data_IF_713147394570
#
_entry.id   IF_713147394570
#
_cell.length_a   1.000
_cell.length_b   1.000
_cell.length_c   1.000
_cell.angle_alpha   90.00
_cell.angle_beta   90.00
_cell.angle_gamma   90.00
#
_symmetry.space_group_name_H-M   'P 1'
#
loop_
_entity.id
_entity.type
_entity.pdbx_description
1 polymer ?
#
# COMPACT_ATOMS: atom_id res chain seq x y z
N UNK A 1 6.10 -17.61 -19.54
CA UNK A 1 6.70 -15.88 -18.72
C UNK A 1 8.15 -16.66 -17.92
N UNK A 2 9.18 -15.72 -17.77
CA UNK A 2 10.46 -16.02 -16.84
C UNK A 2 10.32 -15.13 -15.94
N UNK A 3 10.67 -15.04 -14.66
CA UNK A 3 10.71 -14.08 -13.90
C UNK A 3 12.22 -13.86 -13.03
N UNK A 4 13.04 -13.30 -13.28
CA UNK A 4 14.47 -13.18 -12.44
C UNK A 4 13.86 -12.25 -11.53
N UNK A 5 14.39 -12.55 -9.85
CA UNK A 5 14.62 -11.40 -9.34
C UNK A 5 16.12 -11.52 -8.08
N UNK A 6 16.44 -10.09 -8.41
CA UNK A 6 17.85 -9.59 -7.85
C UNK A 6 17.77 -8.88 -6.80
N UNK A 7 18.12 -8.85 -5.57
CA UNK A 7 17.87 -8.12 -4.50
C UNK A 7 19.63 -7.59 -4.52
N UNK A 8 19.71 -6.21 -4.40
CA UNK A 8 20.69 -5.53 -4.01
C UNK A 8 20.57 -4.78 -2.59
N UNK A 9 21.70 -5.21 -1.41
CA UNK A 9 21.64 -4.08 -0.50
C UNK A 9 22.35 -2.99 -0.95
N UNK A 10 21.26 -1.33 -0.10
CA UNK A 10 22.16 -0.46 -0.33
C UNK A 10 22.85 0.16 1.14
N UNK A 11 24.50 -0.79 1.07
CA UNK A 11 24.87 -0.61 2.16
C UNK A 11 26.65 -0.69 1.19
N UNK A 12 27.91 -0.32 1.95
CA UNK A 12 28.89 0.15 1.12
C UNK A 12 30.01 -1.52 1.52
N UNK A 13 29.33 -2.06 2.88
CA UNK A 13 30.06 -3.34 3.40
C UNK A 13 29.12 -4.79 2.71
N UNK A 14 27.95 -4.75 1.82
CA UNK A 14 27.77 -6.15 1.75
C UNK A 14 27.54 -6.29 0.25
N UNK A 15 28.27 -7.41 0.05
CA UNK A 15 28.36 -8.42 -1.30
C UNK A 15 26.83 -9.09 -2.06
N UNK A 16 26.61 -8.45 -3.26
CA UNK A 16 25.67 -8.63 -3.60
C UNK A 16 25.75 -10.54 -3.96
N UNK A 17 24.86 -11.47 -3.10
CA UNK A 17 24.52 -12.64 -3.82
C UNK A 17 23.86 -12.88 -5.21
N UNK A 18 24.71 -14.14 -6.25
CA UNK A 18 23.65 -14.51 -7.38
C UNK A 18 22.46 -14.61 -6.88
N UNK A 19 22.08 -15.70 -5.72
CA UNK A 19 20.74 -16.29 -5.50
C UNK A 19 19.83 -15.03 -5.06
N UNK A 20 20.41 -14.09 -4.81
CA UNK A 20 19.60 -12.57 -4.70
C UNK A 20 19.24 -12.86 -3.39
N UNK A 21 19.84 -13.55 -2.48
CA UNK A 21 19.58 -13.55 -0.92
C UNK A 21 20.28 -12.53 -0.34
N UNK A 22 19.57 -11.55 0.32
CA UNK A 22 20.58 -10.39 1.09
C UNK A 22 20.98 -10.74 2.65
N UNK A 23 22.04 -10.71 2.95
CA UNK A 23 22.58 -11.14 4.30
C UNK A 23 22.14 -9.96 5.68
N UNK A 24 21.93 -10.46 6.71
CA UNK A 24 21.65 -9.49 7.53
C UNK A 24 22.82 -8.91 7.76
N UNK A 25 22.11 -8.19 8.34
CA UNK A 25 23.66 -6.38 8.75
C UNK A 25 22.90 -5.87 10.19
N UNK A 26 23.28 -5.59 10.53
CA UNK A 26 23.45 -4.41 11.93
C UNK A 26 22.85 -2.92 11.71
N UNK A 27 21.32 -3.06 11.72
CA UNK A 27 20.75 -1.68 11.38
C UNK A 27 20.89 -0.63 13.24
N UNK A 28 21.82 -0.06 13.30
CA UNK A 28 22.38 1.04 14.33
C UNK A 28 20.72 2.40 14.68
N UNK A 29 20.46 1.86 15.65
CA UNK A 29 19.43 3.14 15.89
C UNK A 29 19.14 3.75 15.53
N UNK A 30 17.51 4.50 14.95
CA UNK A 30 17.38 5.26 13.90
C UNK A 30 17.58 5.00 12.80
N UNK A 31 18.26 4.37 12.23
CA UNK A 31 18.83 4.40 10.76
C UNK A 31 17.69 3.71 9.91
N UNK A 32 17.76 3.91 8.53
CA UNK A 32 17.07 3.16 7.25
C UNK A 32 18.02 2.26 6.70
N UNK A 33 17.90 0.71 6.93
CA UNK A 33 17.87 -0.10 5.82
C UNK A 33 17.69 0.03 4.20
N UNK A 34 17.96 0.04 3.41
CA UNK A 34 17.37 0.43 2.26
C UNK A 34 17.92 -1.03 1.11
N UNK A 35 16.90 -1.72 0.45
CA UNK A 35 17.37 -2.89 -0.32
C UNK A 35 16.61 -2.10 -1.90
N UNK A 36 17.32 -2.52 -2.72
CA UNK A 36 16.80 -2.49 -4.58
C UNK A 36 16.73 -4.02 -5.13
N UNK A 37 15.59 -3.67 -5.10
CA UNK A 37 14.78 -4.81 -6.02
C UNK A 37 14.45 -5.06 -7.72
N UNK A 38 15.14 -5.81 -8.22
CA UNK A 38 15.35 -5.52 -9.59
C UNK A 38 14.44 -7.07 -10.41
N UNK A 39 13.30 -6.72 -10.65
CA UNK A 39 12.48 -7.67 -11.36
C UNK A 39 12.73 -7.74 -12.83
N UNK A 40 13.14 -8.77 -13.66
CA UNK A 40 13.02 -9.15 -15.16
C UNK A 40 12.07 -10.16 -15.13
N UNK A 41 10.92 -9.58 -16.43
CA UNK A 41 10.41 -10.30 -16.85
C UNK A 41 10.52 -10.47 -18.12
N UNK A 42 10.41 -12.18 -18.79
CA UNK A 42 10.81 -12.35 -19.84
C UNK A 42 9.73 -13.11 -20.51
N UNK A 43 9.40 -12.96 -21.69
CA UNK A 43 8.05 -13.83 -22.42
C UNK A 43 8.06 -13.58 -23.63
N UNK A 44 6.65 -14.04 -24.24
CA UNK A 44 6.31 -13.59 -25.88
C UNK A 44 5.02 -12.71 -25.74
N UNK A 45 4.25 -13.20 -26.53
CA UNK A 45 2.89 -12.43 -26.28
C UNK A 45 2.06 -12.53 -25.15
N UNK A 46 2.59 -13.47 -23.99
CA UNK A 46 1.63 -13.57 -22.99
C UNK A 46 2.44 -12.23 -21.96
N UNK A 47 3.33 -11.43 -22.38
CA UNK A 47 4.26 -10.54 -21.34
C UNK A 47 3.26 -8.92 -21.93
N UNK A 48 2.32 -9.23 -22.66
CA UNK A 48 0.64 -8.00 -22.88
C UNK A 48 -0.22 -8.21 -22.28
N UNK A 49 -0.05 -8.96 -21.51
CA UNK A 49 -1.15 -9.68 -20.32
C UNK A 49 -1.16 -9.02 -19.00
N UNK A 50 0.38 -8.83 -18.82
CA UNK A 50 0.74 -8.46 -17.46
C UNK A 50 0.41 -7.16 -17.20
N UNK A 51 -0.59 -6.98 -16.14
CA UNK A 51 -0.87 -5.76 -15.92
C UNK A 51 -0.64 -4.67 -14.62
N UNK A 52 -0.13 -5.97 -13.77
CA UNK A 52 0.88 -5.70 -12.20
C UNK A 52 1.46 -6.89 -11.78
N UNK A 53 2.31 -6.51 -11.16
CA UNK A 53 2.77 -7.66 -10.44
C UNK A 53 2.88 -7.59 -9.13
N UNK A 54 2.71 -8.50 -8.22
CA UNK A 54 2.59 -8.80 -7.01
C UNK A 54 3.67 -8.77 -6.39
N UNK A 55 4.29 -8.49 -5.63
CA UNK A 55 5.85 -8.18 -4.74
C UNK A 55 5.58 -8.55 -3.68
N UNK A 56 5.86 -9.75 -2.99
CA UNK A 56 5.91 -10.60 -1.57
C UNK A 56 7.34 -10.16 -0.84
N UNK A 57 7.30 -9.17 0.11
CA UNK A 57 8.71 -9.13 0.65
C UNK A 57 8.55 -9.35 1.90
N UNK A 58 9.15 -10.46 2.18
CA UNK A 58 9.45 -10.73 3.38
C UNK A 58 10.72 -10.36 4.18
N UNK A 59 10.64 -10.03 5.39
CA UNK A 59 12.21 -9.94 6.31
C UNK A 59 12.09 -10.53 7.66
N UNK A 60 12.72 -10.66 8.55
CA UNK A 60 13.48 -10.99 9.95
C UNK A 60 13.98 -10.03 10.24
N UNK A 61 13.51 -9.56 11.55
CA UNK A 61 14.22 -9.05 12.56
C UNK A 61 14.70 -9.19 14.13
N UNK A 62 16.07 -9.37 14.21
CA UNK A 62 16.55 -9.57 15.67
C UNK A 62 16.61 -8.41 16.23
N UNK A 63 16.17 -8.87 17.33
CA UNK A 63 16.08 -7.58 18.39
C UNK A 63 16.20 -8.13 19.85
N UNK A 64 16.08 -7.28 20.68
CA UNK A 64 16.20 -7.36 22.61
C UNK A 64 14.67 -8.35 22.76
N UNK A 65 13.56 -8.61 21.78
CA UNK A 65 12.35 -9.43 21.85
C UNK A 65 12.80 -10.77 21.03
N UNK A 66 13.75 -11.13 20.40
CA UNK A 66 13.83 -12.47 19.50
C UNK A 66 13.79 -11.78 18.42
N UNK A 67 13.24 -13.42 17.59
CA UNK A 67 13.02 -13.06 15.82
C UNK A 67 11.47 -12.80 15.19
N UNK A 68 11.59 -11.61 14.90
CA UNK A 68 10.55 -10.54 14.22
C UNK A 68 10.42 -11.04 12.54
N UNK A 69 9.73 -12.02 12.63
CA UNK A 69 9.04 -11.99 11.14
C UNK A 69 8.00 -10.95 10.52
N UNK A 70 8.36 -10.49 9.46
CA UNK A 70 7.42 -9.40 8.91
C UNK A 70 6.94 -9.57 7.36
N UNK A 71 5.95 -9.24 6.92
CA UNK A 71 5.53 -9.54 5.53
C UNK A 71 5.28 -7.94 4.63
N UNK A 72 4.77 -8.49 3.35
CA UNK A 72 4.51 -6.91 3.21
C UNK A 72 4.23 -7.31 1.54
N UNK A 73 2.70 -7.26 0.80
CA UNK A 73 2.23 -7.45 -0.34
C UNK A 73 2.68 -5.89 -0.97
N UNK A 74 3.50 -6.30 -2.18
CA UNK A 74 3.59 -4.85 -2.65
C UNK A 74 2.98 -4.61 -4.17
N UNK A 75 1.75 -4.12 -4.94
CA UNK A 75 1.39 -3.83 -6.15
C UNK A 75 2.32 -3.24 -6.98
N UNK A 76 3.23 -3.87 -8.01
CA UNK A 76 3.72 -3.08 -8.82
C UNK A 76 2.80 -2.61 -9.91
N UNK A 77 2.04 -1.53 -10.67
CA UNK A 77 1.55 -1.09 -11.77
C UNK A 77 2.35 -1.55 -13.03
N UNK A 78 1.96 -2.45 -14.33
CA UNK A 78 3.24 -2.28 -15.45
C UNK A 78 2.46 -1.60 -15.82
N UNK A 79 1.45 -1.84 -16.47
CA UNK A 79 0.36 -0.97 -17.05
C UNK A 79 -0.76 -0.34 -16.04
N UNK A 80 -1.25 0.68 -16.63
CA UNK A 80 -2.89 0.99 -16.01
C UNK A 80 -3.69 1.53 -17.35
N UNK A 81 -4.63 1.91 -16.98
CA UNK A 81 -5.78 2.21 -17.85
C UNK A 81 -5.13 3.77 -18.82
N UNK A 82 -5.59 3.81 -19.89
CA UNK A 82 -5.06 5.50 -20.53
C UNK A 82 -6.03 6.31 -19.63
N UNK A 83 -5.77 7.65 -19.10
CA UNK A 83 -6.14 8.55 -18.31
C UNK A 83 -7.41 9.00 -19.40
N UNK A 84 -8.83 9.42 -18.74
CA UNK A 84 -9.62 9.14 -19.29
C UNK A 84 -9.90 11.11 -19.72
N UNK A 85 -10.68 10.63 -21.35
CA UNK A 85 -10.56 11.97 -21.86
C UNK A 85 -12.49 12.84 -21.68
N UNK A 86 -12.16 14.02 -21.29
CA UNK A 86 -13.12 14.79 -21.14
C UNK A 86 -14.34 14.42 -21.87
N UNK A 87 -14.31 14.54 -23.21
CA UNK A 87 -15.34 13.66 -24.17
C UNK A 87 -15.80 12.18 -23.95
N UNK A 88 -14.81 11.61 -22.93
CA UNK A 88 -15.66 9.99 -22.71
C UNK A 88 -15.98 9.83 -21.33
N UNK A 89 -15.86 11.34 -20.27
CA UNK A 89 -16.46 11.04 -19.12
C UNK A 89 -17.98 11.27 -18.91
N UNK A 90 -18.47 9.86 -18.13
CA UNK A 90 -20.07 9.31 -18.07
C UNK A 90 -20.33 10.22 -16.67
N UNK A 91 -20.31 11.07 -16.70
CA UNK A 91 -21.22 11.75 -14.64
C UNK A 91 -22.16 11.40 -14.84
N UNK A 92 -22.31 10.86 -13.60
CA UNK A 92 -23.35 10.51 -12.73
C UNK A 92 -24.04 11.54 -12.07
N UNK A 93 -25.23 11.70 -11.91
CA UNK A 93 -26.41 12.55 -11.15
C UNK A 93 -26.02 11.88 -9.76
N UNK A 94 -25.99 12.46 -8.77
CA UNK A 94 -26.50 12.10 -7.37
C UNK A 94 -27.12 12.99 -6.70
N UNK A 95 -27.55 12.67 -5.17
CA UNK A 95 -28.23 13.79 -4.35
C UNK A 95 -27.69 15.15 -4.62
N UNK A 96 -27.78 16.27 -5.31
CA UNK A 96 -27.80 17.89 -5.47
C UNK A 96 -26.27 17.88 -5.74
N UNK A 97 -25.51 17.16 -6.64
CA UNK A 97 -24.11 16.82 -7.28
C UNK A 97 -24.22 15.89 -8.35
N UNK A 98 -23.49 16.05 -9.25
CA UNK A 98 -22.88 15.10 -9.86
C UNK A 98 -21.38 14.34 -9.69
N UNK A 99 -21.12 13.15 -10.32
CA UNK A 99 -19.88 12.69 -9.39
C UNK A 99 -19.49 12.09 -10.95
N UNK A 100 -17.93 12.13 -11.09
CA UNK A 100 -17.09 10.84 -11.98
C UNK A 100 -16.60 9.95 -10.85
N UNK A 101 -16.75 9.28 -11.75
CA UNK A 101 -15.57 7.99 -11.02
C UNK A 101 -14.58 7.88 -12.03
N UNK A 102 -12.84 8.21 -11.52
CA UNK A 102 -12.08 8.10 -12.63
C UNK A 102 -10.79 6.89 -12.26
N UNK A 103 -11.40 5.57 -12.43
CA UNK A 103 -10.58 4.29 -12.48
C UNK A 103 -9.10 4.84 -12.88
N UNK A 104 -8.18 4.34 -11.74
CA UNK A 104 -6.84 4.25 -11.89
C UNK A 104 -5.87 3.08 -12.27
N UNK A 105 -4.92 2.55 -11.99
CA UNK A 105 -4.36 1.64 -11.88
C UNK A 105 -4.17 0.68 -10.22
N UNK A 106 -3.88 -0.41 -10.20
CA UNK A 106 -3.89 -0.84 -9.08
C UNK A 106 -3.25 0.41 -8.14
N UNK A 107 -3.73 0.63 -7.24
CA UNK A 107 -2.54 1.72 -6.11
C UNK A 107 -1.87 0.88 -5.51
N UNK A 108 -0.96 1.30 -5.34
CA UNK A 108 0.30 0.50 -4.12
C UNK A 108 1.58 1.81 -3.81
N UNK A 109 2.24 1.13 -2.45
CA UNK A 109 2.68 1.86 -1.97
C UNK A 109 4.09 2.69 -2.45
N UNK A 110 4.30 2.14 -3.60
CA UNK A 110 5.51 3.19 -4.42
C UNK A 110 4.48 3.91 -4.69
N UNK A 111 2.74 4.18 -5.02
CA UNK A 111 2.88 5.19 -6.27
C UNK A 111 2.71 6.95 -5.01
N UNK A 112 2.68 7.99 -5.77
CA UNK A 112 2.67 9.24 -5.32
C UNK A 112 1.25 9.68 -5.21
N UNK A 113 0.63 9.88 -4.70
CA UNK A 113 -0.69 10.68 -4.58
C UNK A 113 -1.18 11.19 -5.46
N UNK A 114 0.03 12.40 -5.48
CA UNK A 114 0.09 13.59 -5.97
C UNK A 114 -0.02 14.01 -7.51
N UNK A 115 0.81 12.55 -8.18
CA UNK A 115 1.02 12.03 -9.60
C UNK A 115 -0.01 11.14 -9.48
N UNK A 116 -0.56 10.03 -8.62
CA UNK A 116 -2.00 9.38 -9.33
C UNK A 116 -3.04 10.62 -9.81
N UNK A 117 -3.27 11.39 -8.90
CA UNK A 117 -4.48 13.05 -9.12
C UNK A 117 -3.85 13.45 -10.76
N UNK A 118 -2.45 13.68 -10.70
CA UNK A 118 -2.12 14.70 -11.88
C UNK A 118 -2.45 14.24 -13.07
N UNK A 119 -2.31 12.10 -13.03
CA UNK A 119 -2.39 11.26 -14.35
C UNK A 119 -3.73 11.54 -14.63
N UNK A 120 -4.81 10.43 -13.40
CA UNK A 120 -6.07 10.49 -14.03
C UNK A 120 -7.06 11.78 -13.93
N UNK A 121 -7.12 12.38 -12.92
CA UNK A 121 -8.03 13.64 -12.40
C UNK A 121 -7.73 14.91 -12.86
N UNK A 122 -7.15 14.94 -12.97
CA UNK A 122 -6.58 16.92 -13.28
C UNK A 122 -6.47 17.02 -14.90
N UNK A 123 -6.33 16.11 -15.63
CA UNK A 123 -7.37 16.24 -17.21
C UNK A 123 -8.78 16.54 -17.23
N UNK A 124 -9.43 16.06 -16.44
CA UNK A 124 -11.15 16.39 -16.24
C UNK A 124 -11.40 17.28 -15.60
N UNK A 125 -10.58 18.00 -13.97
CA UNK A 125 -10.98 18.69 -13.84
C UNK A 125 -11.54 20.55 -14.36
N UNK A 126 -12.65 21.14 -13.77
CA UNK A 126 -12.49 22.42 -14.02
C UNK A 126 -12.66 22.96 -13.04
N UNK A 127 -12.45 24.34 -12.92
CA UNK A 127 -12.71 25.34 -11.82
C UNK A 127 -14.12 25.46 -11.16
N UNK A 128 -14.18 25.12 -9.47
CA UNK A 128 -15.04 24.97 -8.65
C UNK A 128 -15.68 23.37 -8.27
N UNK A 129 -14.68 22.81 -8.80
CA UNK A 129 -14.80 20.78 -8.96
C UNK A 129 -14.41 20.42 -7.85
N UNK A 130 -15.28 19.34 -6.93
CA UNK A 130 -14.47 19.01 -5.69
C UNK A 130 -13.72 17.90 -5.97
N UNK A 131 -12.16 17.46 -5.71
CA UNK A 131 -11.53 15.91 -5.89
C UNK A 131 -11.70 15.29 -4.18
N UNK A 132 -12.20 13.91 -4.84
CA UNK A 132 -11.88 13.22 -3.30
C UNK A 132 -10.96 11.78 -3.51
N UNK A 133 -10.42 11.49 -2.70
CA UNK A 133 -9.63 10.09 -3.08
C UNK A 133 -10.40 9.31 -1.75
N UNK A 134 -10.52 7.73 -2.17
CA UNK A 134 -11.36 7.06 -0.85
C UNK A 134 -10.27 6.94 0.14
N UNK A 135 -10.82 6.59 1.25
CA UNK A 135 -10.04 6.07 2.61
C UNK A 135 -8.80 5.07 2.28
N UNK A 136 -8.98 3.63 1.25
CA UNK A 136 -8.50 2.84 1.40
C UNK A 136 -7.53 3.12 0.26
N UNK A 137 -7.90 2.85 -0.72
CA UNK A 137 -6.87 3.85 -1.59
C UNK A 137 -6.13 4.66 -1.15
N UNK A 138 -6.31 5.66 -0.13
CA UNK A 138 -5.16 6.75 -0.06
C UNK A 138 -4.25 5.67 1.05
N UNK A 139 -4.85 4.67 1.87
CA UNK A 139 -4.17 4.22 3.24
C UNK A 139 -3.28 3.12 2.52
N UNK A 140 -3.57 2.29 1.02
CA UNK A 140 -2.81 1.59 0.16
C UNK A 140 -1.23 2.32 -0.15
N UNK A 141 -1.79 3.94 -0.74
CA UNK A 141 -0.64 4.48 -1.00
C UNK A 141 0.53 4.76 -0.05
N UNK A 142 -0.15 4.97 1.55
CA UNK A 142 0.69 5.45 2.30
C UNK A 142 1.32 3.99 2.63
N UNK A 143 1.31 2.83 2.58
CA UNK A 143 1.33 1.29 3.07
C UNK A 143 1.28 1.48 4.37
N UNK A 144 -0.33 1.85 4.46
CA UNK A 144 -0.87 1.17 6.08
C UNK A 144 -2.02 0.53 5.98
N UNK A 145 -1.47 0.12 4.47
CA UNK A 145 -3.02 -1.09 4.40
C UNK A 145 -2.39 -2.70 5.05
N UNK A 146 -3.12 -3.36 5.91
CA UNK A 146 -2.50 -4.58 6.42
C UNK A 146 -3.64 -5.78 6.01
N UNK A 147 -3.08 -6.99 5.75
CA UNK A 147 -4.44 -7.70 5.44
C UNK A 147 -5.22 -8.54 7.16
N UNK A 148 -6.00 -8.52 7.37
CA UNK A 148 -6.87 -8.63 7.72
C UNK A 148 -6.04 -9.97 8.78
N UNK A 149 -5.78 -11.54 8.41
CA UNK A 149 -5.29 -12.44 7.91
C UNK A 149 -4.16 -11.79 8.99
N UNK A 150 -2.97 -10.51 8.67
CA UNK A 150 -1.83 -10.52 9.40
C UNK A 150 -2.23 -9.44 10.62
N UNK A 151 -3.37 -9.47 11.25
CA UNK A 151 -3.26 -8.45 12.25
C UNK A 151 -3.88 -9.55 13.85
N UNK A 152 -3.45 -9.04 14.60
CA UNK A 152 -3.72 -10.17 15.89
C UNK A 152 -4.18 -9.29 17.10
N UNK A 153 -6.04 -9.07 17.14
CA UNK A 153 -6.33 -7.67 17.82
C UNK A 153 -6.12 -8.28 19.22
N UNK A 154 -5.87 -7.47 19.91
CA UNK A 154 -5.67 -7.46 21.21
C UNK A 154 -6.88 -7.31 21.70
N UNK A 155 -6.60 -7.06 23.50
CA UNK A 155 -8.24 -6.94 24.42
C UNK A 155 -8.98 -5.80 24.16
N UNK A 156 -8.04 -4.24 23.97
CA UNK A 156 -8.80 -3.23 23.55
C UNK A 156 -9.14 -2.92 22.53
N UNK A 157 -8.45 -3.71 21.02
CA UNK A 157 -8.86 -3.81 20.01
C UNK A 157 -10.51 -4.60 19.98
N UNK A 158 -10.40 -5.52 20.60
CA UNK A 158 -11.87 -6.20 20.75
C UNK A 158 -12.83 -5.93 21.41
N UNK A 159 -12.68 -4.95 22.36
CA UNK A 159 -13.75 -4.15 23.25
C UNK A 159 -13.88 -2.81 22.24
N UNK A 160 -12.91 -1.85 22.11
CA UNK A 160 -13.53 -0.69 21.35
C UNK A 160 -13.65 -0.57 20.24
N UNK A 161 -13.94 -1.81 19.41
CA UNK A 161 -14.29 -1.19 17.95
C UNK A 161 -15.95 -1.87 18.16
N UNK A 162 -16.78 -2.28 19.55
CA UNK A 162 -17.96 -2.36 19.25
C UNK A 162 -18.85 -1.24 19.33
N UNK A 163 -18.03 0.07 19.87
CA UNK A 163 -18.78 1.17 19.92
C UNK A 163 -18.96 1.97 18.57
N UNK A 164 -18.01 1.45 17.74
CA UNK A 164 -17.95 2.51 16.29
C UNK A 164 -19.22 1.44 15.73
N UNK A 165 -20.20 2.66 14.84
CA UNK A 165 -20.95 2.34 13.64
C UNK A 165 -20.60 1.00 12.78
N UNK A 166 -21.28 0.38 12.74
CA UNK A 166 -21.12 -0.73 11.65
C UNK A 166 -20.59 -0.50 10.16
N UNK A 167 -20.63 0.50 9.56
CA UNK A 167 -20.50 1.54 8.42
C UNK A 167 -18.32 1.54 8.53
N UNK A 168 -17.91 1.44 9.73
CA UNK A 168 -16.80 2.06 9.93
C UNK A 168 -15.81 1.12 9.94
N UNK A 169 -14.87 1.75 9.28
CA UNK A 169 -13.65 0.49 9.35
C UNK A 169 -12.69 -0.01 10.51
N UNK A 170 -13.68 0.58 11.80
CA UNK A 170 -13.03 0.66 13.07
C UNK A 170 -14.03 0.17 14.43
N UNK A 171 -15.30 -0.49 13.31
CA UNK A 171 -16.21 -1.72 13.71
C UNK A 171 -15.57 -2.78 13.78
N UNK A 172 -14.46 -3.00 13.45
CA UNK A 172 -13.86 -4.18 13.37
C UNK A 172 -12.37 -4.18 14.33
N UNK A 173 -12.36 -5.77 14.58
CA UNK A 173 -11.48 -5.89 15.61
C UNK A 173 -9.88 -5.32 15.15
N UNK A 174 -9.61 -5.96 14.09
CA UNK A 174 -8.57 -5.63 13.16
C UNK A 174 -8.65 -4.38 12.51
N UNK A 175 -9.44 -3.34 12.69
CA UNK A 175 -9.49 -2.08 11.73
C UNK A 175 -9.05 -1.40 12.98
N UNK A 176 -9.35 -1.58 14.01
CA UNK A 176 -9.54 -1.10 15.45
C UNK A 176 -7.80 -1.49 15.86
N UNK A 177 -7.29 -2.34 15.89
CA UNK A 177 -5.91 -2.80 15.92
C UNK A 177 -4.86 -2.42 15.35
N UNK A 178 -5.13 -2.12 13.84
CA UNK A 178 -4.48 -1.41 13.21
C UNK A 178 -4.42 0.50 13.52
N UNK A 179 -5.72 0.92 14.06
CA UNK A 179 -5.42 2.45 14.40
C UNK A 179 -4.34 2.51 15.58
N UNK A 180 -4.49 1.15 16.28
CA UNK A 180 -3.72 1.58 17.80
C UNK A 180 -2.34 0.59 17.73
N UNK A 181 -1.87 0.16 16.62
CA UNK A 181 -0.45 -0.29 16.35
C UNK A 181 -0.21 1.29 15.92
N UNK A 182 -0.88 2.18 15.13
CA UNK A 182 -0.36 3.64 14.82
C UNK A 182 -0.24 4.77 15.84
N UNK A 183 -0.99 4.57 16.83
CA UNK A 183 -1.57 5.85 17.68
C UNK A 183 -1.18 5.61 19.29
N UNK A 184 -0.59 3.87 19.54
CA UNK A 184 -0.66 3.36 20.64
C UNK A 184 -2.32 3.13 21.18
N UNK A 185 -2.31 2.34 22.44
CA UNK A 185 -3.14 1.59 23.12
C UNK A 185 -3.94 2.81 24.13
N UNK A 186 -3.30 3.73 25.07
CA UNK A 186 -3.25 4.66 25.32
C UNK A 186 -4.13 5.83 25.46
N UNK A 187 -3.53 6.33 23.88
CA UNK A 187 -3.72 7.30 23.15
C UNK A 187 -5.60 6.91 22.85
N UNK A 188 -6.06 5.54 22.37
CA UNK A 188 -7.20 5.07 22.15
C UNK A 188 -7.96 4.69 23.33
N UNK A 189 -7.46 4.30 24.36
CA UNK A 189 -8.39 4.67 25.40
C UNK A 189 -8.66 5.74 26.04
N UNK A 190 -7.77 6.99 25.90
CA UNK A 190 -8.15 8.36 26.55
C UNK A 190 -8.65 8.92 25.29
N UNK A 191 -8.98 8.82 24.51
CA UNK A 191 -10.17 9.27 23.35
C UNK A 191 -11.60 8.60 23.43
N UNK A 192 -11.80 7.77 23.80
CA UNK A 192 -12.87 7.33 24.29
C UNK A 192 -13.70 7.40 25.60
#
# INVERSE_FOLDING_TARGET
LTVTTRIQADHPDEETRADGYWAAYIVKGLKTARARVTIEIRGGAALELVDTLWVDVQWMNYGPFGRLSRRQGVPVAVRGPRPLRADQAQWQSGDGCTVLPVKTHLLGPLDDPIEVLRRYAAPLLQPGDVLTIGETPLAVIQGRYQHPSEVEPGMVARLACRVFHPTSSLATACGMQTLIDVVGPTRVIAAW
#
